data_IF_646283070246
#
_entry.id   IF_646283070246
#
_cell.length_a   1.000
_cell.length_b   1.000
_cell.length_c   1.000
_cell.angle_alpha   90.00
_cell.angle_beta   90.00
_cell.angle_gamma   90.00
#
_symmetry.space_group_name_H-M   'P 1'
#
loop_
_entity.id
_entity.type
_entity.pdbx_description
1 polymer ?
#
# COMPACT_ATOMS: atom_id res chain seq x y z
N UNK A 1 11.67 1.86 100.57
CA UNK A 1 12.67 2.81 100.95
C UNK A 1 13.10 3.53 99.48
N UNK A 2 12.99 5.10 99.46
CA UNK A 2 13.70 6.01 99.93
C UNK A 2 14.40 6.03 99.02
N UNK A 3 14.95 7.25 98.10
CA UNK A 3 15.18 7.96 97.85
C UNK A 3 15.04 9.31 96.70
N UNK A 4 14.32 10.22 96.45
CA UNK A 4 15.00 11.72 96.27
C UNK A 4 15.79 12.12 94.82
N UNK A 5 14.94 13.17 94.43
CA UNK A 5 15.56 14.26 93.44
C UNK A 5 16.86 14.35 92.96
N UNK A 6 16.47 15.02 91.79
CA UNK A 6 16.77 16.33 91.75
C UNK A 6 15.76 17.07 90.51
N UNK A 7 15.21 18.14 90.39
CA UNK A 7 15.56 18.98 89.32
C UNK A 7 16.09 19.57 88.83
N UNK A 8 16.34 20.02 87.50
CA UNK A 8 17.00 21.40 86.85
C UNK A 8 16.56 20.97 85.40
N UNK A 9 16.34 21.74 84.67
CA UNK A 9 15.90 22.93 84.31
C UNK A 9 15.66 23.32 82.45
N UNK A 10 14.73 23.53 82.37
CA UNK A 10 14.36 24.68 80.75
C UNK A 10 15.36 24.89 79.82
N UNK A 11 15.26 24.35 78.91
CA UNK A 11 15.69 24.99 77.40
C UNK A 11 15.26 24.68 76.18
N UNK A 12 14.27 25.96 76.18
CA UNK A 12 13.58 25.94 75.05
C UNK A 12 14.67 26.23 73.59
N UNK A 13 14.32 24.97 72.68
CA UNK A 13 14.71 25.10 71.12
C UNK A 13 13.47 24.55 70.44
N UNK A 14 12.97 25.87 70.14
CA UNK A 14 12.11 25.35 68.75
C UNK A 14 12.73 25.72 67.82
N UNK A 15 12.97 24.41 67.01
CA UNK A 15 13.32 23.71 65.78
C UNK A 15 12.13 23.57 65.12
N UNK A 16 12.24 24.61 63.97
CA UNK A 16 11.89 24.83 63.11
C UNK A 16 12.19 24.01 61.91
N UNK A 17 11.76 23.10 62.25
CA UNK A 17 12.02 21.99 60.87
C UNK A 17 11.79 22.68 59.56
N UNK A 18 12.32 23.37 58.63
CA UNK A 18 11.56 23.61 57.68
C UNK A 18 11.74 22.37 56.39
N UNK A 19 11.09 21.96 56.10
CA UNK A 19 10.49 20.52 55.24
C UNK A 19 10.83 21.02 53.94
N UNK A 20 12.28 20.96 53.34
CA UNK A 20 12.34 21.46 51.67
C UNK A 20 10.79 20.27 51.16
N UNK A 21 9.84 20.57 50.38
CA UNK A 21 9.29 19.92 49.82
C UNK A 21 9.67 19.85 48.11
N UNK A 22 10.78 18.80 48.05
CA UNK A 22 11.25 18.63 46.66
C UNK A 22 10.10 18.25 45.71
N UNK A 23 9.65 19.16 45.15
CA UNK A 23 8.37 19.06 44.35
C UNK A 23 9.45 17.87 42.73
N UNK A 24 9.35 16.69 43.23
CA UNK A 24 9.98 15.89 41.39
C UNK A 24 9.05 16.01 40.78
N UNK A 25 9.13 17.02 39.81
CA UNK A 25 8.26 17.15 38.53
C UNK A 25 8.40 15.48 37.57
N UNK A 26 7.73 14.72 37.92
CA UNK A 26 7.78 13.67 37.32
C UNK A 26 8.08 13.87 35.72
N UNK A 27 8.97 13.74 34.91
CA UNK A 27 8.88 13.56 33.35
C UNK A 27 7.39 13.58 33.36
N UNK A 28 6.71 14.54 32.57
CA UNK A 28 5.44 14.33 31.72
C UNK A 28 6.23 13.39 30.81
N UNK A 29 5.52 12.38 30.61
CA UNK A 29 5.92 11.32 29.41
C UNK A 29 4.35 12.23 28.24
N UNK A 30 4.64 13.15 27.76
CA UNK A 30 3.39 13.70 26.95
C UNK A 30 3.64 12.43 25.88
N UNK A 31 1.92 12.81 26.01
CA UNK A 31 1.01 11.44 25.22
C UNK A 31 1.63 11.24 23.92
N UNK A 32 2.47 10.26 23.76
CA UNK A 32 2.94 10.22 22.28
C UNK A 32 1.57 10.12 21.50
N UNK A 33 1.32 10.79 20.29
CA UNK A 33 -0.20 10.42 19.58
C UNK A 33 0.30 8.90 19.26
N UNK A 34 -0.52 7.88 19.21
CA UNK A 34 -0.65 6.55 18.36
C UNK A 34 0.16 6.97 17.42
N UNK A 35 0.52 5.46 16.45
CA UNK A 35 1.20 5.82 15.18
C UNK A 35 0.09 5.48 14.01
N UNK A 36 0.17 6.52 13.09
CA UNK A 36 -1.08 6.39 12.09
C UNK A 36 -0.42 4.77 10.72
N UNK A 37 -1.63 3.72 11.04
CA UNK A 37 -1.46 2.66 10.51
C UNK A 37 -1.45 3.07 8.66
N UNK A 38 -0.91 2.54 7.88
CA UNK A 38 -0.76 2.92 6.61
C UNK A 38 -0.66 1.40 6.37
N UNK A 39 -2.29 1.00 5.69
CA UNK A 39 -3.11 -0.31 5.63
C UNK A 39 -2.61 -0.63 4.10
N UNK A 40 -1.76 -1.70 3.57
CA UNK A 40 -1.52 -2.02 2.09
C UNK A 40 -1.82 -3.43 1.81
N UNK A 41 -2.62 -4.16 0.90
CA UNK A 41 -2.88 -5.40 0.27
C UNK A 41 -1.86 -6.04 -0.64
N UNK A 42 -0.30 -5.14 -0.79
CA UNK A 42 1.04 -5.61 -1.12
C UNK A 42 1.57 -6.40 -0.07
N UNK A 43 2.42 -7.03 -0.33
CA UNK A 43 3.59 -7.78 0.12
C UNK A 43 4.86 -6.60 0.43
N UNK A 44 5.32 -6.70 1.33
CA UNK A 44 6.73 -6.05 1.37
C UNK A 44 7.55 -5.27 0.42
N UNK A 45 8.29 -4.48 -0.28
CA UNK A 45 8.74 -4.15 -1.88
C UNK A 45 7.32 -4.24 -2.62
N UNK A 46 6.38 -4.65 -2.64
CA UNK A 46 5.93 -4.71 -3.65
C UNK A 46 5.38 -2.63 -4.34
N UNK A 47 4.74 -2.50 -5.34
CA UNK A 47 4.33 -1.55 -5.72
C UNK A 47 3.65 -0.47 -4.35
N UNK A 48 2.94 -1.00 -4.62
CA UNK A 48 1.53 -0.19 -3.23
C UNK A 48 2.45 0.17 -2.03
N UNK A 49 3.32 -1.46 -1.30
CA UNK A 49 4.32 -1.31 -0.34
C UNK A 49 5.02 0.02 -0.29
N UNK A 50 5.87 -0.12 -1.74
CA UNK A 50 7.02 1.11 -1.66
C UNK A 50 6.40 2.46 -1.66
N UNK A 51 5.12 2.83 -2.35
CA UNK A 51 4.30 4.19 -2.81
C UNK A 51 3.63 4.24 -1.15
N UNK A 52 3.34 3.56 -0.14
CA UNK A 52 3.02 3.80 1.02
C UNK A 52 4.22 4.34 2.10
N UNK A 53 5.08 4.01 1.93
CA UNK A 53 6.36 4.34 2.13
C UNK A 53 7.30 5.21 1.70
N UNK A 54 7.31 5.70 0.50
CA UNK A 54 7.60 7.01 0.34
C UNK A 54 6.54 8.34 0.31
N UNK A 55 5.01 7.96 0.75
CA UNK A 55 4.33 8.91 1.08
C UNK A 55 4.83 9.34 2.65
N UNK A 56 5.03 8.26 3.29
CA UNK A 56 5.19 8.22 4.47
C UNK A 56 6.55 9.20 4.97
N UNK A 57 7.32 8.99 4.49
CA UNK A 57 8.77 9.94 4.65
C UNK A 57 8.57 11.06 4.62
N UNK A 58 7.60 12.00 4.08
CA UNK A 58 7.23 13.40 4.11
C UNK A 58 5.79 13.57 5.31
N UNK A 59 4.98 12.72 5.15
CA UNK A 59 3.76 13.19 5.80
C UNK A 59 4.26 12.52 7.06
N UNK A 60 4.82 11.89 7.86
CA UNK A 60 5.60 11.65 9.15
C UNK A 60 5.71 13.17 9.90
N UNK A 61 6.86 13.65 9.26
CA UNK A 61 7.49 14.94 9.43
C UNK A 61 6.33 16.80 9.90
N UNK A 62 5.85 16.06 8.32
CA UNK A 62 4.19 17.62 8.42
C UNK A 62 3.44 17.28 9.66
N UNK A 63 2.67 16.12 9.72
CA UNK A 63 2.05 15.81 10.95
C UNK A 63 3.13 15.25 12.15
N UNK A 64 4.07 15.36 12.33
CA UNK A 64 4.85 15.15 13.32
C UNK A 64 4.39 14.29 14.19
N UNK A 65 4.04 13.10 13.51
CA UNK A 65 3.12 11.59 14.02
C UNK A 65 3.95 10.37 13.49
N UNK A 66 4.59 9.50 14.15
CA UNK A 66 4.81 8.47 13.49
C UNK A 66 3.85 7.77 12.64
N UNK A 67 4.15 6.83 11.64
CA UNK A 67 3.21 5.96 10.92
C UNK A 67 4.31 5.05 10.58
N UNK A 68 3.08 3.50 10.32
CA UNK A 68 3.84 1.99 10.22
C UNK A 68 2.77 1.99 8.75
N UNK A 69 3.91 0.68 8.05
CA UNK A 69 2.82 0.46 6.57
C UNK A 69 2.67 -0.93 7.40
N UNK A 70 1.36 -1.42 6.97
CA UNK A 70 0.85 -3.11 7.87
C UNK A 70 0.30 -3.06 6.31
N UNK A 71 1.35 -4.49 5.96
CA UNK A 71 0.77 -5.21 4.89
C UNK A 71 -0.10 -6.39 5.04
N UNK A 72 -1.45 -6.59 4.79
CA UNK A 72 -2.56 -7.22 4.74
C UNK A 72 -2.34 -8.08 3.19
N UNK A 73 -1.84 -9.22 3.01
CA UNK A 73 -2.12 -9.95 1.88
C UNK A 73 -3.35 -10.94 1.83
N UNK A 74 -3.82 -11.00 0.27
CA UNK A 74 -4.66 -12.06 0.10
C UNK A 74 -6.64 -11.01 -0.20
N UNK A 75 -6.56 -12.60 -1.10
CA UNK A 75 -8.12 -12.07 -1.44
C UNK A 75 -8.07 -11.19 -2.73
N UNK A 76 -7.34 -10.48 -3.42
CA UNK A 76 -7.28 -9.00 -4.04
C UNK A 76 -7.67 -7.96 -3.37
N UNK A 77 -7.05 -8.19 -2.17
CA UNK A 77 -7.29 -6.57 -1.53
C UNK A 77 -8.23 -6.96 0.05
N UNK A 78 -9.17 -8.62 -0.34
CA UNK A 78 -9.78 -8.32 0.72
C UNK A 78 -9.66 -8.22 2.15
N UNK A 79 -8.50 -8.96 2.35
CA UNK A 79 -7.94 -8.96 3.63
C UNK A 79 -7.71 -7.29 3.94
N UNK A 80 -6.74 -7.07 3.39
CA UNK A 80 -6.70 -5.23 3.81
C UNK A 80 -7.82 -4.69 4.48
N UNK A 81 -8.65 -4.11 3.44
CA UNK A 81 -10.17 -4.04 3.39
C UNK A 81 -11.15 -4.22 4.64
N UNK A 82 -10.93 -5.73 5.10
CA UNK A 82 -11.81 -6.37 6.62
C UNK A 82 -10.63 -5.82 7.38
N UNK A 83 -9.05 -5.68 7.05
CA UNK A 83 -9.07 -5.38 8.48
C UNK A 83 -9.16 -3.79 9.09
N UNK A 84 -8.85 -2.89 7.88
CA UNK A 84 -9.33 -1.77 8.26
C UNK A 84 -10.61 -1.53 8.71
N UNK A 85 -11.79 -2.25 8.59
CA UNK A 85 -12.93 -2.35 8.88
C UNK A 85 -12.94 -2.18 10.35
N UNK A 86 -11.95 -3.16 10.79
CA UNK A 86 -12.04 -3.48 12.28
C UNK A 86 -10.92 -2.16 13.22
N UNK A 87 -10.86 -1.38 12.42
CA UNK A 87 -9.96 -0.22 13.00
C UNK A 87 -11.10 0.75 13.46
N UNK A 88 -10.77 1.57 14.31
CA UNK A 88 -11.01 2.60 15.21
C UNK A 88 -11.25 3.97 13.71
N UNK A 89 -12.56 4.80 13.50
CA UNK A 89 -12.20 5.51 12.70
C UNK A 89 -12.07 7.04 13.27
N UNK A 90 -10.91 6.80 13.82
CA UNK A 90 -10.26 7.97 14.46
C UNK A 90 -9.03 8.94 13.72
N UNK A 91 -9.00 8.80 12.61
CA UNK A 91 -8.08 9.23 11.61
C UNK A 91 -6.60 8.42 12.34
N UNK A 92 -6.47 7.54 12.95
CA UNK A 92 -5.31 6.84 13.12
C UNK A 92 -4.97 5.44 11.89
N UNK A 93 -5.99 5.16 10.87
CA UNK A 93 -5.93 4.36 9.96
C UNK A 93 -6.08 4.73 8.47
N UNK A 94 -4.92 4.49 7.56
CA UNK A 94 -5.34 4.81 6.27
C UNK A 94 -5.34 3.63 5.49
N UNK A 95 -6.05 3.55 4.66
CA UNK A 95 -6.23 2.60 3.21
C UNK A 95 -5.75 2.70 2.52
N UNK A 96 -4.55 2.52 1.73
CA UNK A 96 -3.98 2.46 0.04
C UNK A 96 -4.61 1.97 -0.25
N UNK A 97 -5.58 2.30 -1.04
CA UNK A 97 -6.58 2.27 -1.49
C UNK A 97 -6.24 2.17 -2.98
N UNK A 98 -6.64 0.77 -4.35
CA UNK A 98 -6.48 0.69 -5.66
C UNK A 98 -7.38 0.27 -6.41
N UNK A 99 -7.04 0.45 -7.62
CA UNK A 99 -8.77 -0.30 -8.45
C UNK A 99 -8.50 -1.83 -8.40
N UNK A 100 -7.84 -2.59 -7.99
CA UNK A 100 -7.84 -4.07 -7.50
C UNK A 100 -9.17 -3.89 -6.48
N UNK A 101 -8.87 -2.85 -5.38
CA UNK A 101 -9.96 -2.91 -4.16
C UNK A 101 -11.47 -2.49 -4.87
N UNK A 102 -11.37 -1.99 -5.75
CA UNK A 102 -12.96 -1.29 -6.17
C UNK A 102 -13.51 -2.68 -7.37
N UNK A 103 -12.42 -3.43 -7.63
CA UNK A 103 -12.99 -4.35 -8.23
C UNK A 103 -13.09 -5.62 -7.88
N UNK A 104 -12.45 -5.96 -6.18
CA UNK A 104 -13.13 -6.73 -4.73
C UNK A 104 -14.28 -6.35 -4.21
N UNK A 105 -14.58 -5.24 -3.97
CA UNK A 105 -15.30 -4.54 -3.35
C UNK A 105 -16.81 -4.79 -4.92
N UNK A 106 -16.69 -4.86 -6.51
CA UNK A 106 -17.73 -5.23 -6.98
C UNK A 106 -17.79 -6.32 -7.32
N UNK A 107 -16.89 -7.62 -7.33
CA UNK A 107 -16.97 -8.60 -7.20
C UNK A 107 -17.95 -9.39 -5.56
N UNK A 108 -18.08 -8.84 -4.70
CA UNK A 108 -18.65 -8.83 -3.02
C UNK A 108 -17.82 -9.29 -2.33
N UNK A 109 -16.24 -9.19 -1.90
CA UNK A 109 -15.58 -10.28 -2.16
C UNK A 109 -14.92 -9.22 -0.33
N UNK A 110 -15.62 -8.59 0.11
CA UNK A 110 -15.38 -7.33 1.36
C UNK A 110 -17.27 -6.64 1.45
N UNK A 111 -17.57 -6.77 2.55
CA UNK A 111 -18.50 -5.57 3.50
C UNK A 111 -17.97 -4.16 3.49
N UNK A 112 -17.01 -4.12 3.38
CA UNK A 112 -16.50 -2.64 2.55
C UNK A 112 -17.29 -1.64 1.70
N UNK A 113 -17.61 -0.63 2.03
CA UNK A 113 -18.18 0.12 0.65
C UNK A 113 -17.55 1.21 0.94
N UNK A 114 -17.54 2.24 -0.68
CA UNK A 114 -17.17 3.37 -0.85
C UNK A 114 -17.56 4.62 0.16
N UNK A 115 -18.87 4.63 0.77
CA UNK A 115 -19.18 5.28 1.49
C UNK A 115 -18.34 5.60 3.25
N UNK A 116 -18.01 4.28 2.69
CA UNK A 116 -17.81 3.79 4.48
C UNK A 116 -16.13 3.95 4.52
N UNK A 117 -15.98 5.05 3.74
CA UNK A 117 -14.34 5.52 3.98
C UNK A 117 -14.59 7.57 3.38
N UNK A 118 -13.56 7.95 3.94
CA UNK A 118 -13.15 9.04 3.46
C UNK A 118 -12.04 9.30 2.37
N UNK A 119 -12.42 9.50 1.20
CA UNK A 119 -10.76 9.86 0.43
C UNK A 119 -10.00 11.47 0.98
N UNK A 120 -8.81 10.50 1.01
CA UNK A 120 -8.01 12.07 1.69
C UNK A 120 -7.02 12.54 0.16
N UNK A 121 -6.17 11.72 -0.65
CA UNK A 121 -5.79 12.01 -1.89
C UNK A 121 -5.19 11.04 -2.64
N UNK A 122 -5.37 10.77 -4.03
CA UNK A 122 -4.72 10.22 -4.77
C UNK A 122 -2.97 10.66 -5.07
N UNK A 123 -2.23 9.55 -4.65
CA UNK A 123 -0.87 9.25 -4.25
C UNK A 123 -0.27 9.57 -5.69
N UNK A 124 -0.64 8.38 -6.77
CA UNK A 124 -0.18 8.44 -8.36
C UNK A 124 -1.35 7.76 -8.79
N UNK A 125 -1.17 7.80 -10.47
CA UNK A 125 -1.51 7.57 -11.76
C UNK A 125 -0.77 6.71 -12.27
N UNK A 126 -1.16 6.14 -12.30
CA UNK A 126 -0.27 4.16 -12.70
C UNK A 126 -1.17 3.22 -13.56
N UNK A 127 -1.56 3.94 -15.12
CA UNK A 127 -2.44 3.30 -16.03
C UNK A 127 -1.52 2.31 -16.59
N UNK A 128 -2.60 1.38 -17.01
CA UNK A 128 -2.25 -0.27 -17.17
C UNK A 128 -1.62 0.11 -18.69
N UNK A 129 -0.61 -0.31 -19.40
CA UNK A 129 -0.19 -0.31 -20.71
C UNK A 129 -0.12 -1.29 -21.15
N UNK A 130 -0.50 -1.86 -22.64
CA UNK A 130 -0.38 -2.52 -23.15
C UNK A 130 1.43 -2.68 -23.80
N UNK A 131 2.32 -3.57 -23.07
CA UNK A 131 3.71 -3.61 -23.86
C UNK A 131 3.90 -5.09 -24.50
N UNK A 132 4.65 -4.58 -25.62
CA UNK A 132 5.57 -5.57 -26.36
C UNK A 132 6.94 -5.87 -26.11
N UNK A 133 7.32 -7.43 -27.06
CA UNK A 133 8.83 -7.57 -26.81
C UNK A 133 9.25 -6.59 -28.04
N UNK A 134 10.39 -5.83 -27.86
CA UNK A 134 10.55 -4.47 -28.91
C UNK A 134 11.24 -5.34 -30.13
N UNK A 135 11.54 -6.62 -29.77
CA UNK A 135 12.50 -6.84 -31.06
C UNK A 135 11.71 -7.94 -31.60
N UNK A 136 11.03 -9.04 -30.86
CA UNK A 136 10.56 -9.98 -31.36
C UNK A 136 9.45 -9.77 -31.53
N UNK A 137 8.30 -8.89 -31.41
CA UNK A 137 7.14 -7.99 -31.69
C UNK A 137 7.21 -8.07 -33.11
N UNK A 138 6.22 -8.47 -33.96
CA UNK A 138 5.52 -8.13 -35.42
C UNK A 138 4.76 -7.17 -35.43
N UNK A 139 4.61 -6.53 -34.34
CA UNK A 139 3.77 -5.00 -33.86
C UNK A 139 4.66 -4.01 -33.80
N UNK A 140 5.01 -3.19 -34.16
CA UNK A 140 6.10 -1.85 -34.36
C UNK A 140 5.51 -0.74 -33.96
N UNK A 141 3.88 -0.72 -34.51
CA UNK A 141 2.87 0.49 -34.07
C UNK A 141 1.61 -0.05 -33.47
N UNK A 142 1.39 0.89 -31.96
CA UNK A 142 -0.37 0.80 -31.94
C UNK A 142 -1.11 0.10 -33.38
N UNK A 143 -1.07 0.67 -34.56
CA UNK A 143 -1.68 0.87 -35.62
C UNK A 143 -2.08 -0.94 -36.06
N UNK A 144 -0.20 -1.03 -36.04
CA UNK A 144 -0.36 -2.79 -36.11
C UNK A 144 -0.84 -3.71 -35.35
N UNK A 145 -0.77 -3.14 -34.25
CA UNK A 145 -1.33 -3.96 -32.87
C UNK A 145 -3.08 -4.33 -33.22
N UNK A 146 -3.50 -3.04 -33.32
CA UNK A 146 -4.95 -2.75 -33.74
C UNK A 146 -5.19 -3.58 -34.90
N UNK A 147 -4.61 -3.39 -36.11
CA UNK A 147 -4.92 -4.50 -37.06
C UNK A 147 -4.96 -5.43 -37.56
N UNK A 148 -3.60 -6.00 -36.29
CA UNK A 148 -3.49 -7.70 -35.96
C UNK A 148 -4.97 -7.72 -34.99
N UNK A 149 -5.21 -7.24 -34.51
CA UNK A 149 -6.22 -7.89 -33.52
C UNK A 149 -7.21 -7.62 -33.95
N UNK A 150 -8.04 -6.95 -34.99
CA UNK A 150 -8.90 -6.68 -35.89
C UNK A 150 -9.20 -8.08 -36.95
N UNK A 151 -7.93 -8.08 -37.61
CA UNK A 151 -7.72 -8.96 -38.82
C UNK A 151 -7.85 -10.86 -37.86
N UNK A 152 -7.68 -10.48 -36.39
CA UNK A 152 -7.91 -12.28 -35.64
C UNK A 152 -7.01 -12.81 -35.61
N UNK A 153 -5.59 -12.36 -35.48
CA UNK A 153 -4.19 -12.37 -35.11
C UNK A 153 -4.64 -13.23 -33.46
N UNK A 154 -3.77 -14.36 -33.85
CA UNK A 154 -3.67 -15.88 -32.39
C UNK A 154 -2.35 -14.74 -31.48
N UNK A 155 -3.39 -13.72 -30.98
CA UNK A 155 -2.32 -12.96 -29.85
C UNK A 155 -2.35 -13.53 -28.56
N UNK A 156 -1.32 -14.17 -28.11
CA UNK A 156 -1.34 -14.22 -26.30
C UNK A 156 -0.79 -13.23 -25.52
N UNK A 157 -2.02 -12.79 -24.50
CA UNK A 157 -1.65 -11.78 -23.70
C UNK A 157 -1.23 -11.78 -22.19
N UNK A 158 -0.56 -11.48 -21.78
CA UNK A 158 -0.03 -12.12 -20.44
C UNK A 158 -0.51 -11.01 -19.23
N UNK A 159 -0.69 -11.33 -18.14
CA UNK A 159 -1.10 -9.94 -17.16
C UNK A 159 -1.04 -10.86 -15.54
N UNK A 160 -1.42 -10.22 -14.45
CA UNK A 160 -1.50 -10.92 -13.37
C UNK A 160 -2.77 -11.75 -13.27
N UNK A 161 -3.01 -12.28 -12.15
CA UNK A 161 -4.29 -13.44 -11.67
C UNK A 161 -5.86 -12.51 -12.55
N UNK A 162 -6.14 -13.77 -12.97
CA UNK A 162 -7.83 -13.64 -13.51
C UNK A 162 -8.78 -12.57 -12.84
N UNK A 163 -9.23 -11.67 -12.93
CA UNK A 163 -10.03 -10.92 -12.55
C UNK A 163 -9.43 -9.58 -11.80
N UNK A 164 -8.61 -9.74 -11.86
CA UNK A 164 -7.57 -8.59 -12.35
C UNK A 164 -7.46 -7.12 -13.10
N UNK A 165 -7.23 -5.80 -12.80
CA UNK A 165 -7.28 -4.48 -13.58
C UNK A 165 -6.47 -5.73 -15.07
N UNK A 166 -5.54 -6.01 -15.16
CA UNK A 166 -4.84 -6.62 -16.36
C UNK A 166 -5.67 -7.42 -17.10
N UNK A 167 -6.22 -8.34 -16.27
CA UNK A 167 -7.48 -9.25 -17.13
C UNK A 167 -8.37 -8.48 -17.51
N UNK A 168 -9.22 -7.29 -17.25
CA UNK A 168 -10.25 -6.72 -17.36
C UNK A 168 -9.44 -5.83 -18.64
N UNK A 169 -8.70 -5.04 -18.22
CA UNK A 169 -8.02 -4.41 -19.63
C UNK A 169 -7.77 -4.92 -20.80
N UNK A 170 -7.45 -6.25 -20.46
CA UNK A 170 -7.38 -7.39 -22.04
C UNK A 170 -8.84 -7.06 -22.46
N UNK A 171 -9.67 -7.64 -21.51
CA UNK A 171 -11.27 -7.92 -22.45
C UNK A 171 -11.84 -6.26 -22.75
N UNK A 172 -11.56 -5.28 -22.20
CA UNK A 172 -11.92 -3.88 -22.64
C UNK A 172 -11.38 -3.59 -23.63
N UNK A 173 -10.45 -3.88 -24.39
CA UNK A 173 -9.52 -3.85 -25.50
C UNK A 173 -10.47 -4.84 -26.57
N UNK A 174 -10.58 -6.29 -26.07
CA UNK A 174 -10.74 -6.74 -27.12
C UNK A 174 -12.27 -6.68 -27.92
N UNK A 175 -13.23 -6.40 -26.40
CA UNK A 175 -14.50 -5.68 -26.49
C UNK A 175 -14.30 -4.61 -27.68
N UNK A 176 -13.61 -3.70 -27.25
CA UNK A 176 -13.79 -2.50 -27.96
C UNK A 176 -13.51 -2.45 -29.42
N UNK A 177 -12.73 -3.71 -29.84
CA UNK A 177 -12.14 -4.06 -31.37
C UNK A 177 -13.24 -4.75 -31.89
N UNK A 178 -14.51 -5.31 -31.17
CA UNK A 178 -15.47 -5.87 -31.88
C UNK A 178 -14.57 -7.70 -31.70
N UNK A 179 -14.00 -7.63 -31.06
CA UNK A 179 -13.12 -9.12 -30.71
C UNK A 179 -13.39 -9.82 -29.53
N UNK A 180 -13.17 -11.58 -29.64
CA UNK A 180 -13.41 -12.40 -28.83
C UNK A 180 -12.54 -12.17 -27.48
N UNK A 181 -12.66 -12.29 -26.29
CA UNK A 181 -11.54 -12.09 -25.61
C UNK A 181 -10.07 -13.30 -26.00
N UNK A 182 -9.20 -12.72 -25.85
CA UNK A 182 -7.72 -13.46 -26.61
C UNK A 182 -7.21 -14.65 -25.20
N UNK A 183 -6.14 -15.46 -25.84
CA UNK A 183 -5.86 -15.99 -24.98
C UNK A 183 -5.06 -15.16 -23.98
N UNK A 184 -5.18 -15.58 -22.45
CA UNK A 184 -4.94 -14.38 -21.25
C UNK A 184 -4.04 -15.65 -20.47
N UNK A 185 -2.79 -15.56 -19.86
CA UNK A 185 -1.87 -16.01 -19.17
C UNK A 185 -1.54 -15.49 -17.95
N UNK A 186 -2.18 -15.85 -17.05
CA UNK A 186 -2.28 -15.03 -15.74
C UNK A 186 -0.68 -15.57 -15.02
N UNK A 187 0.21 -14.31 -14.77
CA UNK A 187 1.39 -14.63 -13.68
C UNK A 187 1.05 -14.11 -12.36
N UNK A 188 2.09 -14.09 -11.13
CA UNK A 188 2.17 -13.82 -9.79
C UNK A 188 2.42 -12.46 -9.83
N UNK A 189 2.76 -11.85 -10.60
CA UNK A 189 3.01 -10.39 -10.67
C UNK A 189 4.15 -9.72 -11.78
N UNK A 190 3.63 -7.58 -12.05
CA UNK A 190 4.21 -7.76 -13.43
C UNK A 190 5.39 -8.00 -13.31
N UNK A 191 6.79 -7.97 -12.37
CA UNK A 191 8.33 -8.47 -12.75
C UNK A 191 8.15 -9.54 -13.23
N UNK A 192 7.28 -10.92 -13.07
CA UNK A 192 7.75 -12.02 -13.62
C UNK A 192 7.09 -11.43 -15.02
N UNK A 193 5.85 -11.00 -15.00
CA UNK A 193 4.91 -10.89 -16.79
C UNK A 193 6.59 -10.36 -17.39
N UNK A 194 7.05 -9.13 -17.26
CA UNK A 194 7.58 -8.35 -17.72
C UNK A 194 8.98 -9.42 -18.15
N UNK A 195 9.66 -10.20 -17.23
CA UNK A 195 10.79 -11.42 -17.91
C UNK A 195 10.21 -11.94 -18.59
N UNK A 196 8.74 -12.68 -18.63
CA UNK A 196 8.30 -13.49 -19.58
C UNK A 196 7.94 -13.34 -21.04
N UNK A 197 7.74 -11.57 -21.35
CA UNK A 197 7.87 -11.13 -22.33
C UNK A 197 8.66 -10.59 -22.78
N UNK A 198 10.14 -10.29 -22.41
CA UNK A 198 11.13 -10.62 -23.17
C UNK A 198 11.85 -11.51 -23.44
N UNK A 199 10.93 -13.17 -22.58
CA UNK A 199 11.26 -14.09 -23.02
C UNK A 199 10.89 -14.75 -24.09
N UNK A 200 9.84 -14.08 -24.72
CA UNK A 200 8.81 -14.27 -25.75
C UNK A 200 7.46 -15.18 -25.99
N UNK A 201 7.55 -15.37 -24.20
CA UNK A 201 6.17 -16.87 -23.93
C UNK A 201 4.95 -16.18 -24.29
N UNK A 202 5.06 -14.12 -23.90
CA UNK A 202 3.44 -14.29 -24.33
C UNK A 202 3.83 -13.17 -25.52
N UNK A 203 3.22 -12.51 -26.31
CA UNK A 203 3.41 -11.77 -27.40
C UNK A 203 2.63 -10.14 -26.89
N UNK A 204 2.02 -9.96 -25.52
CA UNK A 204 1.89 -8.60 -25.19
C UNK A 204 1.96 -8.78 -23.48
N UNK A 205 2.18 -7.71 -23.11
CA UNK A 205 1.92 -7.57 -21.18
C UNK A 205 1.38 -6.32 -20.96
N UNK A 206 0.21 -7.10 -20.20
CA UNK A 206 -0.57 -5.94 -19.22
C UNK A 206 0.60 -5.81 -18.21
N UNK A 207 1.04 -4.47 -17.79
CA UNK A 207 1.79 -4.12 -16.97
C UNK A 207 1.63 -2.37 -16.81
N UNK A 208 1.96 -2.22 -15.27
CA UNK A 208 2.25 -0.57 -14.94
C UNK A 208 3.63 -0.42 -15.34
N UNK A 209 3.94 0.86 -15.96
CA UNK A 209 5.20 1.27 -16.44
C UNK A 209 6.89 1.09 -15.23
N UNK A 210 6.01 1.10 -13.64
CA UNK A 210 7.10 0.65 -12.87
C UNK A 210 6.97 -0.49 -12.82
N UNK A 211 6.47 -1.80 -13.17
CA UNK A 211 6.71 -3.47 -13.27
C UNK A 211 8.14 -3.53 -14.27
N UNK A 212 7.81 -2.76 -15.22
CA UNK A 212 8.47 -2.65 -16.50
C UNK A 212 9.90 -1.83 -17.13
N UNK A 213 10.06 -1.12 -15.74
CA UNK A 213 10.91 0.17 -16.19
C UNK A 213 12.33 -0.54 -16.57
N UNK A 214 12.61 -1.01 -16.05
CA UNK A 214 14.29 -1.54 -16.75
C UNK A 214 14.22 -2.23 -17.84
N UNK A 215 13.35 -3.23 -18.17
CA UNK A 215 13.33 -3.53 -19.67
C UNK A 215 12.90 -3.09 -20.51
N UNK A 216 12.38 -1.76 -20.25
CA UNK A 216 11.61 -0.63 -21.19
C UNK A 216 13.26 0.09 -21.01
N UNK A 217 13.37 0.30 -20.39
CA UNK A 217 14.85 1.28 -20.54
C UNK A 217 16.38 0.67 -21.14
N UNK A 218 16.06 -0.46 -21.13
CA UNK A 218 17.52 -1.58 -21.61
C UNK A 218 17.01 -1.39 -23.56
N UNK A 219 15.48 -1.27 -23.21
CA UNK A 219 14.77 -1.38 -25.01
C UNK A 219 14.26 -2.75 -25.23
N UNK A 220 14.04 -3.78 -24.46
CA UNK A 220 13.71 -4.95 -24.60
C UNK A 220 12.03 -5.09 -24.53
N UNK A 221 11.27 -4.20 -24.19
CA UNK A 221 10.13 -4.34 -23.54
C UNK A 221 10.13 -2.61 -24.42
N UNK A 222 8.84 -2.54 -25.47
CA UNK A 222 8.17 -1.48 -25.89
C UNK A 222 6.63 -1.20 -25.47
N UNK A 223 6.28 0.01 -25.02
CA UNK A 223 5.13 0.49 -24.62
C UNK A 223 4.08 0.23 -25.96
#
# INVERSE_FOLDING_TARGET
MINKKTLLSIGSGLTILTGLVAFTTAPSFADKKPAIEVVTHAGAGGGTDVNSRMMMLRSRRTLKQDMVVVNKRGGGGAAAMNYFMTRPADGNTILTFTVGHAITMAMGKTKLKVSDMAPIARGTNDPQILMVNCKKSPYKTPEDFVAGMKKGDKITFGGTHTGTIDHITVYLWAKRLGQKMPKYIPYKGGGELATRLVAGEVDVGTLNLSEAAAPVEAGDICP
#
